data_IF_350290850784
#
_entry.id   IF_350290850784
#
_cell.length_a   1.000
_cell.length_b   1.000
_cell.length_c   1.000
_cell.angle_alpha   90.00
_cell.angle_beta   90.00
_cell.angle_gamma   90.00
#
_symmetry.space_group_name_H-M   'P 1'
#
loop_
_entity.id
_entity.type
_entity.pdbx_description
1 polymer ?
#
# COMPACT_ATOMS: atom_id res chain seq x y z
N UNK A 1 9.20 10.90 -9.08
CA UNK A 1 9.42 11.72 -7.67
C UNK A 1 8.70 13.18 -8.21
N UNK A 2 8.20 13.15 -9.28
CA UNK A 2 8.18 14.62 -9.80
C UNK A 2 7.10 14.98 -8.82
N UNK A 3 5.74 13.98 -8.65
CA UNK A 3 4.76 14.59 -7.91
C UNK A 3 4.85 15.23 -6.80
N UNK A 4 5.73 14.07 -5.78
CA UNK A 4 5.84 14.42 -4.81
C UNK A 4 6.95 16.11 -4.13
N UNK A 5 7.60 16.44 -5.62
CA UNK A 5 8.24 17.73 -5.42
C UNK A 5 7.40 19.07 -5.34
N UNK A 6 6.50 18.66 -6.33
CA UNK A 6 5.56 19.72 -6.92
C UNK A 6 5.10 20.61 -5.71
N UNK A 7 4.18 19.63 -4.86
CA UNK A 7 3.47 20.36 -3.51
C UNK A 7 4.86 21.42 -2.87
N UNK A 8 5.81 21.09 -2.16
CA UNK A 8 6.67 21.58 -1.36
C UNK A 8 7.25 22.97 -2.28
N UNK A 9 7.68 23.00 -3.69
CA UNK A 9 7.74 23.98 -4.31
C UNK A 9 6.80 24.86 -4.89
N UNK A 10 5.98 24.74 -4.72
CA UNK A 10 4.75 25.41 -5.58
C UNK A 10 4.08 26.27 -4.32
N UNK A 11 3.90 25.88 -3.25
CA UNK A 11 3.74 26.57 -1.80
C UNK A 11 5.27 27.36 -1.35
N UNK A 12 6.49 27.12 -1.99
CA UNK A 12 7.80 27.67 -1.00
C UNK A 12 7.67 27.17 0.23
N UNK A 13 7.96 25.81 0.64
CA UNK A 13 7.49 25.37 1.82
C UNK A 13 9.16 25.83 2.58
N UNK A 14 8.85 25.77 4.00
CA UNK A 14 10.52 25.53 4.63
C UNK A 14 11.13 24.19 4.30
N UNK A 15 12.82 24.19 4.29
CA UNK A 15 13.20 23.34 4.06
C UNK A 15 12.54 21.98 5.81
N UNK A 16 12.70 22.34 6.68
CA UNK A 16 12.02 21.27 7.66
C UNK A 16 10.76 20.51 6.98
N UNK A 17 9.94 21.13 6.54
CA UNK A 17 8.40 20.81 6.27
C UNK A 17 8.94 19.71 5.07
N UNK A 18 9.56 20.16 4.02
CA UNK A 18 9.81 19.51 2.98
C UNK A 18 10.37 18.80 3.31
N UNK A 19 12.04 18.29 4.18
CA UNK A 19 12.71 17.22 4.45
C UNK A 19 11.64 15.99 5.45
N UNK A 20 10.13 16.56 6.14
CA UNK A 20 9.63 15.90 6.84
C UNK A 20 9.06 15.34 5.99
N UNK A 21 8.46 15.52 4.71
CA UNK A 21 7.09 15.40 3.84
C UNK A 21 8.09 14.38 3.16
N UNK A 22 9.39 14.43 2.73
CA UNK A 22 10.43 13.45 2.33
C UNK A 22 10.34 12.29 2.65
N UNK A 23 10.98 12.41 4.19
CA UNK A 23 11.48 11.72 4.79
C UNK A 23 9.82 10.13 4.73
N UNK A 24 8.72 11.07 5.38
CA UNK A 24 7.44 9.95 5.21
C UNK A 24 7.17 9.51 3.71
N UNK A 25 7.44 10.02 2.92
CA UNK A 25 7.05 9.22 1.44
C UNK A 25 8.22 7.92 1.21
N UNK A 26 9.17 8.58 1.46
CA UNK A 26 10.28 7.20 1.02
C UNK A 26 10.01 6.14 2.23
N UNK A 27 9.86 6.17 3.62
CA UNK A 27 9.11 5.29 4.82
C UNK A 27 8.36 4.48 3.86
N UNK A 28 7.19 5.15 3.32
CA UNK A 28 6.14 4.59 3.45
C UNK A 28 6.12 3.73 1.51
N UNK A 29 7.01 4.42 1.00
CA UNK A 29 7.51 3.63 -0.11
C UNK A 29 8.57 2.59 0.35
N UNK A 30 9.39 2.34 1.02
CA UNK A 30 9.87 1.19 1.14
C UNK A 30 9.16 -0.04 2.04
N UNK A 31 8.31 0.74 3.08
CA UNK A 31 7.53 -0.36 3.10
C UNK A 31 6.47 -0.80 2.24
N UNK A 32 5.88 -0.09 1.48
CA UNK A 32 4.94 -0.39 0.05
C UNK A 32 5.89 -1.84 -1.08
N UNK A 33 7.18 -1.42 -0.51
CA UNK A 33 7.59 -2.34 -2.09
C UNK A 33 8.95 -3.00 -1.61
N UNK A 34 9.45 -3.44 -0.05
CA UNK A 34 10.16 -4.27 -0.04
C UNK A 34 9.67 -5.75 0.23
N UNK A 35 8.92 -5.84 -0.66
CA UNK A 35 8.82 -7.31 -0.56
C UNK A 35 7.85 -8.30 1.02
N UNK A 36 8.09 -7.31 1.46
CA UNK A 36 7.71 -7.72 3.26
C UNK A 36 6.48 -7.68 3.79
N UNK A 37 5.70 -7.76 4.90
CA UNK A 37 4.69 -7.42 5.81
C UNK A 37 5.29 -7.21 6.94
N UNK A 38 5.78 -6.42 7.29
CA UNK A 38 6.48 -5.72 8.75
C UNK A 38 5.95 -5.93 9.50
N UNK A 39 6.29 -6.46 10.73
CA UNK A 39 5.18 -6.26 11.92
C UNK A 39 4.86 -4.79 12.24
N UNK A 40 3.62 -3.93 12.81
CA UNK A 40 3.49 -2.92 13.17
C UNK A 40 3.81 -1.72 12.22
N UNK A 41 3.51 -2.08 11.05
CA UNK A 41 3.55 -1.25 9.97
C UNK A 41 2.95 -1.94 8.94
N UNK A 42 2.28 -0.55 8.13
CA UNK A 42 0.96 -0.57 6.94
C UNK A 42 1.11 -1.74 6.04
N UNK A 43 0.08 -2.23 5.79
CA UNK A 43 0.00 -3.84 5.12
C UNK A 43 0.53 -2.62 3.64
N UNK A 44 1.57 -3.70 2.94
CA UNK A 44 1.75 -3.61 1.17
C UNK A 44 1.33 -3.88 0.51
N UNK A 45 -0.44 -4.72 0.88
CA UNK A 45 -1.31 -5.79 0.21
C UNK A 45 -2.25 -4.61 -1.06
N UNK A 46 -2.17 -3.43 -0.68
CA UNK A 46 -3.23 -2.22 -1.39
C UNK A 46 -2.01 -2.20 -2.74
N UNK A 47 -0.84 -2.02 -2.53
CA UNK A 47 -0.19 -1.56 -3.41
C UNK A 47 0.44 -2.13 -4.36
N UNK A 48 0.36 -3.59 -3.74
CA UNK A 48 0.72 -5.03 -4.28
C UNK A 48 0.32 -5.16 -5.50
N UNK A 49 -1.06 -5.12 -5.03
CA UNK A 49 -2.50 -5.26 -6.04
C UNK A 49 -2.47 -4.43 -6.79
N UNK A 50 -2.32 -2.93 -6.50
CA UNK A 50 -1.96 -1.92 -7.20
C UNK A 50 -1.02 -2.22 -9.01
N UNK A 51 0.12 -3.01 -8.64
CA UNK A 51 0.99 -3.22 -9.33
C UNK A 51 0.55 -4.84 -10.20
N UNK A 52 -0.24 -5.34 -9.36
CA UNK A 52 -0.60 -6.91 -9.77
C UNK A 52 -2.00 -6.22 -11.28
N UNK A 53 -2.36 -5.17 -11.44
CA UNK A 53 -3.24 -5.35 -11.86
C UNK A 53 -3.70 -3.75 -12.37
N UNK A 54 -2.50 -2.93 -12.06
CA UNK A 54 -2.41 -1.46 -12.70
C UNK A 54 -3.72 -0.26 -12.64
N UNK A 55 -4.74 -1.03 -13.15
CA UNK A 55 -6.23 -0.07 -13.30
C UNK A 55 -7.09 -0.21 -12.26
N UNK A 56 -6.08 0.02 -10.47
CA UNK A 56 -7.10 -0.55 -9.85
C UNK A 56 -6.24 0.26 -8.76
N UNK A 57 -7.09 0.70 -7.28
CA UNK A 57 -5.89 1.19 -6.21
C UNK A 57 -5.18 1.95 -6.40
N UNK A 58 -5.33 2.97 -7.31
CA UNK A 58 -4.70 4.69 -7.48
C UNK A 58 -3.86 5.06 -6.78
N UNK A 59 -4.76 5.57 -5.32
CA UNK A 59 -4.66 6.24 -4.52
C UNK A 59 -3.79 5.90 -3.36
N UNK A 60 -2.54 6.24 -2.22
CA UNK A 60 -1.61 5.95 -1.74
C UNK A 60 -2.80 5.69 -0.13
N UNK A 61 -4.07 6.98 0.08
CA UNK A 61 -4.98 6.31 1.38
C UNK A 61 -5.98 5.68 1.22
N UNK A 62 -6.26 4.89 -0.19
CA UNK A 62 -7.63 4.75 -0.78
C UNK A 62 -9.15 5.36 -0.33
N UNK A 63 -8.86 6.28 0.19
CA UNK A 63 -9.95 7.22 0.26
C UNK A 63 -10.73 7.57 -0.99
N UNK A 64 -9.74 7.86 -1.67
CA UNK A 64 -10.37 8.49 -3.11
C UNK A 64 -11.12 7.43 -3.85
N UNK A 65 -9.98 6.04 -3.61
CA UNK A 65 -10.50 5.14 -4.98
C UNK A 65 -11.75 4.18 -3.81
N UNK A 66 -12.14 4.23 -2.65
CA UNK A 66 -13.49 4.08 -2.29
C UNK A 66 -14.44 4.71 -2.84
N UNK A 67 -14.03 6.02 -2.66
CA UNK A 67 -15.78 7.45 -3.26
C UNK A 67 -15.31 6.85 -5.16
N UNK A 68 -14.68 6.34 -5.50
CA UNK A 68 -14.95 6.28 -7.16
C UNK A 68 -14.85 4.54 -7.51
N UNK A 69 -14.96 3.44 -6.56
CA UNK A 69 -15.05 2.40 -6.86
C UNK A 69 -13.78 1.31 -7.49
N UNK A 70 -12.69 2.51 -7.42
CA UNK A 70 -11.55 1.89 -8.08
C UNK A 70 -10.78 0.76 -7.02
N UNK A 71 -11.19 0.82 -6.09
CA UNK A 71 -10.98 -0.30 -5.04
C UNK A 71 -11.97 -1.55 -5.09
N UNK A 72 -12.76 -1.65 -5.51
CA UNK A 72 -14.07 -2.72 -5.37
C UNK A 72 -13.10 -3.95 -5.72
N UNK A 73 -12.39 -4.49 -6.87
CA UNK A 73 -11.94 -6.00 -7.10
C UNK A 73 -10.55 -6.36 -5.77
N UNK A 74 -10.11 -5.26 -5.26
CA UNK A 74 -9.06 -5.73 -4.33
C UNK A 74 -10.23 -5.98 -2.71
N UNK A 75 -10.70 -4.92 -2.84
CA UNK A 75 -12.02 -5.69 -1.59
C UNK A 75 -12.53 -6.96 -1.71
N UNK A 76 -12.52 -7.43 -2.74
CA UNK A 76 -13.16 -8.89 -3.06
C UNK A 76 -12.48 -10.25 -3.18
N UNK A 77 -11.19 -9.27 -2.45
CA UNK A 77 -9.92 -10.57 -3.09
C UNK A 77 -8.91 -11.23 -1.56
N UNK A 78 -8.38 -12.13 -1.88
CA UNK A 78 -7.68 -12.28 -0.97
C UNK A 78 -6.28 -11.52 -0.07
N UNK A 79 -6.21 -10.66 -1.50
CA UNK A 79 -5.13 -9.81 -0.57
C UNK A 79 -5.85 -8.37 -0.13
N UNK A 80 -7.18 -7.93 0.21
CA UNK A 80 -8.23 -7.19 0.93
C UNK A 80 -7.98 -8.09 2.57
N UNK A 81 -8.48 -9.48 2.25
CA UNK A 81 -8.37 -10.14 3.55
C UNK A 81 -6.83 -10.32 4.51
N UNK A 82 -5.77 -9.95 3.88
CA UNK A 82 -4.42 -9.84 4.58
C UNK A 82 -4.24 -8.66 4.47
N UNK A 83 -4.99 -7.54 3.82
CA UNK A 83 -4.77 -6.14 4.04
C UNK A 83 -4.97 -5.45 5.54
N UNK A 84 -4.76 -5.89 6.43
CA UNK A 84 -4.03 -6.13 7.91
C UNK A 84 -3.11 -5.47 8.16
N UNK A 85 -2.71 -4.70 9.79
CA UNK A 85 -1.30 -4.49 10.63
C UNK A 85 -0.73 -5.83 11.04
N UNK A 86 0.38 -6.36 10.35
CA UNK A 86 0.59 -7.35 11.15
C UNK A 86 1.11 -7.46 12.43
N UNK A 87 0.87 -7.99 13.37
CA UNK A 87 0.97 -8.05 14.95
C UNK A 87 1.40 -8.62 15.48
N UNK A 88 2.12 -9.99 14.54
CA UNK A 88 2.44 -11.35 15.11
C UNK A 88 3.67 -11.01 14.15
N UNK A 89 4.35 -12.66 14.46
CA UNK A 89 5.69 -13.20 13.74
C UNK A 89 5.32 -14.16 12.73
N UNK A 90 4.15 -14.35 12.56
CA UNK A 90 3.69 -15.52 11.44
C UNK A 90 3.28 -14.45 10.18
N UNK A 91 3.80 -15.05 9.05
CA UNK A 91 3.49 -14.47 7.92
C UNK A 91 1.83 -14.48 7.40
N UNK A 92 1.35 -13.65 7.16
CA UNK A 92 0.00 -13.60 6.79
C UNK A 92 -0.60 -14.19 5.48
N UNK A 93 0.53 -15.00 4.67
CA UNK A 93 0.03 -15.72 3.82
C UNK A 93 -0.12 -17.54 4.66
N UNK A 94 0.53 -17.67 6.06
CA UNK A 94 0.36 -18.70 6.26
C UNK A 94 -0.77 -18.17 7.36
N UNK A 95 -0.64 -17.25 8.22
CA UNK A 95 -2.52 -17.41 8.64
C UNK A 95 -3.59 -17.07 8.21
N UNK A 96 -3.51 -16.93 7.06
CA UNK A 96 -4.69 -16.75 5.87
C UNK A 96 -4.59 -17.24 4.79
N UNK A 97 -4.19 -18.74 4.73
CA UNK A 97 -3.79 -19.35 3.35
C UNK A 97 -4.53 -19.36 2.38
N UNK A 98 -4.29 -19.64 1.08
CA UNK A 98 -4.74 -19.33 -0.47
C UNK A 98 -5.71 -20.51 -0.22
N UNK A 99 -6.62 -20.25 -1.08
CA UNK A 99 -8.22 -21.53 -1.11
C UNK A 99 -7.44 -22.74 -1.56
N UNK A 100 -7.87 -24.54 -1.18
CA UNK A 100 -6.99 -25.05 -1.29
C UNK A 100 -7.34 -25.89 -2.94
N UNK A 101 -8.49 -25.11 -3.61
CA UNK A 101 -8.56 -25.33 -4.76
C UNK A 101 -7.56 -24.57 -5.97
N UNK A 102 -7.23 -23.29 -5.88
CA UNK A 102 -5.99 -22.76 -6.90
C UNK A 102 -4.80 -23.12 -6.47
N UNK A 103 -4.35 -23.82 -5.37
CA UNK A 103 -3.22 -24.27 -5.40
C UNK A 103 -2.57 -25.65 -6.95
N UNK A 104 -3.77 -25.90 -7.53
CA UNK A 104 -3.76 -26.97 -8.60
C UNK A 104 -3.57 -26.27 -9.78
N UNK A 105 -3.52 -25.26 -10.34
CA UNK A 105 -3.59 -25.26 -11.54
C UNK A 105 -1.98 -24.00 -11.62
#
# INVERSE_FOLDING_TARGET
MLPAVVGPVLLGSHISTTSLWFTIALLVTTVSHCGYHLPFLPSPEFHDFHHLKFNQCYGVLGVLDRLHGTDDKFRNSKAYERHTVLLGLTPLSESIPDDPKKARD
#
